data_IF_960069832225
#
_entry.id   IF_960069832225
#
_cell.length_a   1.000
_cell.length_b   1.000
_cell.length_c   1.000
_cell.angle_alpha   90.00
_cell.angle_beta   90.00
_cell.angle_gamma   90.00
#
_symmetry.space_group_name_H-M   'P 1'
#
loop_
_entity.id
_entity.type
_entity.pdbx_description
1 polymer ?
#
# COMPACT_ATOMS: atom_id res chain seq x y z
N UNK A 1 -6.38 -35.35 7.03
CA UNK A 1 -6.92 -34.95 8.77
C UNK A 1 -6.37 -33.54 8.86
N UNK A 2 -6.86 -32.71 9.46
CA UNK A 2 -6.23 -31.22 9.51
C UNK A 2 -5.35 -32.10 11.15
N UNK A 3 -4.30 -31.88 11.56
CA UNK A 3 -3.14 -31.66 12.43
C UNK A 3 -3.00 -30.61 12.78
N UNK A 4 -2.94 -29.86 14.14
CA UNK A 4 -2.50 -29.23 14.91
C UNK A 4 -1.06 -28.80 15.33
N UNK A 5 0.09 -28.34 14.33
CA UNK A 5 0.90 -28.80 14.21
C UNK A 5 1.40 -28.20 15.64
N UNK A 6 2.73 -28.63 16.53
CA UNK A 6 3.59 -28.60 17.63
C UNK A 6 4.98 -27.33 16.55
N UNK A 7 5.27 -26.74 17.56
CA UNK A 7 6.90 -26.42 17.54
C UNK A 7 7.40 -26.92 18.09
N UNK A 8 8.65 -27.45 17.65
CA UNK A 8 9.83 -28.47 17.70
C UNK A 8 10.85 -27.38 17.85
N UNK A 9 10.90 -25.78 17.87
CA UNK A 9 11.86 -25.14 18.40
C UNK A 9 11.84 -24.88 20.22
N UNK A 10 13.11 -25.11 19.99
CA UNK A 10 13.74 -25.15 21.64
C UNK A 10 13.57 -23.77 22.49
N UNK A 11 12.72 -23.36 23.19
CA UNK A 11 12.33 -21.98 23.42
C UNK A 11 13.44 -21.94 24.63
N UNK A 12 14.71 -22.59 25.02
CA UNK A 12 15.02 -22.88 26.39
C UNK A 12 16.78 -22.40 25.15
N UNK A 13 16.53 -23.00 24.11
CA UNK A 13 18.03 -22.85 23.54
C UNK A 13 19.13 -21.66 23.14
N UNK A 14 20.29 -21.49 23.11
CA UNK A 14 21.13 -20.50 22.75
C UNK A 14 20.47 -19.73 21.71
N UNK A 15 20.43 -21.09 20.30
CA UNK A 15 20.10 -21.15 19.10
C UNK A 15 19.15 -20.01 18.68
N UNK A 16 17.58 -20.10 19.73
CA UNK A 16 16.40 -19.34 19.74
C UNK A 16 16.82 -18.37 20.55
N UNK A 17 17.50 -17.81 21.20
CA UNK A 17 18.05 -16.67 21.65
C UNK A 17 18.98 -15.76 21.62
N UNK A 18 19.91 -16.16 20.50
CA UNK A 18 20.22 -15.64 19.60
C UNK A 18 19.72 -15.18 18.20
N UNK A 19 18.94 -16.18 17.50
CA UNK A 19 17.93 -15.61 17.06
C UNK A 19 16.84 -14.84 16.85
N UNK A 20 16.35 -14.33 18.26
CA UNK A 20 15.44 -13.39 19.01
C UNK A 20 16.41 -11.98 18.65
N UNK A 21 17.75 -12.39 19.34
CA UNK A 21 18.34 -11.21 19.37
C UNK A 21 18.55 -10.80 17.73
N UNK A 22 18.85 -11.24 16.85
CA UNK A 22 19.46 -10.94 15.24
C UNK A 22 18.32 -10.36 15.06
N UNK A 23 16.93 -10.93 15.15
CA UNK A 23 15.99 -10.31 14.98
C UNK A 23 15.52 -8.95 15.02
N UNK A 24 15.43 -8.92 16.60
CA UNK A 24 15.19 -7.84 17.65
C UNK A 24 16.88 -6.00 16.78
N UNK A 25 17.43 -6.84 16.25
CA UNK A 25 18.25 -5.79 16.01
C UNK A 25 18.01 -5.52 14.60
N UNK A 26 17.53 -6.38 13.69
CA UNK A 26 16.91 -6.00 12.31
C UNK A 26 15.11 -5.16 12.81
N UNK A 27 14.66 -5.59 13.45
CA UNK A 27 13.62 -4.69 13.85
C UNK A 27 13.91 -3.30 14.43
N UNK A 28 14.86 -3.00 14.82
CA UNK A 28 15.45 -1.84 15.64
C UNK A 28 15.90 -1.02 14.00
N UNK A 29 16.50 -1.69 13.47
CA UNK A 29 16.71 -1.16 11.90
C UNK A 29 15.53 -0.51 11.25
N UNK A 30 14.92 -1.26 11.16
CA UNK A 30 13.14 -0.95 10.57
C UNK A 30 12.93 0.09 10.71
N UNK A 31 12.54 -0.09 12.63
CA UNK A 31 12.02 1.10 13.06
C UNK A 31 12.78 2.61 12.79
N UNK A 32 14.26 2.77 12.46
CA UNK A 32 14.64 3.77 12.70
C UNK A 32 14.59 3.96 10.82
N UNK A 33 14.51 3.08 9.92
CA UNK A 33 14.43 3.54 8.91
C UNK A 33 12.30 4.17 8.47
N UNK A 34 11.88 3.21 9.21
CA UNK A 34 10.21 3.84 9.49
C UNK A 34 10.30 5.47 9.70
N UNK A 35 11.15 5.82 11.28
CA UNK A 35 10.98 7.08 12.16
C UNK A 35 11.50 8.48 10.89
N UNK A 36 12.49 7.87 10.15
CA UNK A 36 13.07 9.00 8.95
C UNK A 36 11.63 9.22 8.14
N UNK A 37 10.99 8.04 7.60
CA UNK A 37 10.08 8.36 6.73
C UNK A 37 8.98 9.19 7.23
N UNK A 38 8.52 8.65 8.60
CA UNK A 38 7.38 9.50 9.76
C UNK A 38 7.87 11.12 9.54
N UNK A 39 9.41 11.28 9.42
CA UNK A 39 9.31 12.87 9.99
C UNK A 39 8.84 13.68 8.78
N UNK A 40 8.92 12.94 7.66
CA UNK A 40 8.50 13.82 6.17
C UNK A 40 9.69 14.71 5.51
N UNK A 41 9.44 15.86 4.97
CA UNK A 41 10.72 16.78 4.73
C UNK A 41 11.78 17.23 5.47
N UNK A 42 11.16 16.48 6.81
CA UNK A 42 12.11 17.49 7.73
C UNK A 42 11.24 18.38 8.98
N UNK A 43 11.83 18.83 10.08
CA UNK A 43 11.25 19.96 10.78
C UNK A 43 11.00 21.30 10.32
N UNK A 44 12.09 21.30 9.51
CA UNK A 44 11.65 22.90 8.95
C UNK A 44 10.63 23.27 7.72
N UNK A 45 10.19 21.82 7.24
CA UNK A 45 9.07 21.62 6.27
C UNK A 45 8.17 21.53 6.65
N UNK A 46 7.98 20.58 7.59
CA UNK A 46 6.70 20.54 8.52
C UNK A 46 5.91 21.97 9.17
N UNK A 47 7.49 22.67 9.61
CA UNK A 47 7.18 23.47 11.00
C UNK A 47 6.49 24.58 9.44
N UNK A 48 6.74 24.84 8.60
CA UNK A 48 6.17 25.58 7.03
C UNK A 48 5.15 25.01 6.82
N UNK A 49 4.41 24.01 6.78
CA UNK A 49 3.31 23.26 6.30
C UNK A 49 2.46 23.37 7.14
N UNK A 50 2.29 23.61 8.65
CA UNK A 50 1.40 23.95 9.60
C UNK A 50 1.37 25.06 9.56
N UNK A 51 2.63 26.15 9.91
CA UNK A 51 2.25 27.51 9.74
C UNK A 51 0.87 28.04 8.43
N UNK A 52 0.88 27.32 7.48
CA UNK A 52 -0.34 27.52 6.87
C UNK A 52 -1.62 27.14 6.70
N UNK A 53 -1.68 26.65 8.40
CA UNK A 53 -2.71 26.33 8.67
C UNK A 53 -3.42 24.87 8.34
N UNK A 54 -2.27 24.24 7.39
CA UNK A 54 -2.73 22.81 6.55
C UNK A 54 -2.42 21.74 8.03
N UNK A 55 -3.11 20.95 7.42
CA UNK A 55 -3.19 19.30 8.64
C UNK A 55 -2.20 18.88 7.64
N UNK A 56 -0.60 17.90 8.93
CA UNK A 56 0.35 17.46 8.34
C UNK A 56 -0.91 15.89 7.67
N UNK A 57 0.20 15.71 6.52
CA UNK A 57 -0.29 14.28 5.51
C UNK A 57 -0.87 13.04 6.13
N UNK A 58 -0.06 12.93 7.25
CA UNK A 58 -0.45 11.73 8.29
C UNK A 58 -1.26 11.92 8.96
N UNK A 59 -1.58 13.13 9.47
CA UNK A 59 -2.72 13.35 10.01
C UNK A 59 -4.27 13.34 9.43
N UNK A 60 -4.08 13.99 8.01
CA UNK A 60 -5.50 14.06 6.83
C UNK A 60 -5.51 12.76 6.93
N UNK A 61 -4.61 11.62 6.85
CA UNK A 61 -4.76 10.01 7.31
C UNK A 61 -5.55 9.46 8.22
N UNK A 62 -5.40 9.69 9.31
CA UNK A 62 -5.66 9.86 10.51
C UNK A 62 -7.20 10.09 10.71
N UNK A 63 -7.30 11.35 10.54
CA UNK A 63 -8.93 11.90 10.71
C UNK A 63 -9.65 11.09 9.95
N UNK A 64 -9.28 10.87 8.72
CA UNK A 64 -9.75 10.60 7.59
C UNK A 64 -10.83 9.22 8.06
N UNK A 65 -9.62 8.13 8.68
CA UNK A 65 -9.85 6.90 8.64
C UNK A 65 -11.38 7.16 9.97
N UNK A 66 -11.72 5.64 10.37
CA UNK A 66 -12.86 5.30 11.11
C UNK A 66 -12.24 5.53 12.41
N UNK A 67 -12.83 5.68 13.40
CA UNK A 67 -11.82 6.01 14.67
C UNK A 67 -11.64 4.17 15.23
N UNK A 68 -10.63 4.13 15.41
CA UNK A 68 -10.19 2.76 16.14
C UNK A 68 -9.42 1.73 15.14
N UNK A 69 -9.95 1.94 13.81
CA UNK A 69 -9.64 1.10 12.64
C UNK A 69 -8.22 0.85 12.13
N UNK A 70 -7.99 0.05 11.83
CA UNK A 70 -6.48 -0.13 10.88
C UNK A 70 -6.36 0.18 9.65
N UNK A 71 -5.14 0.97 9.55
CA UNK A 71 -4.31 1.20 8.02
C UNK A 71 -3.09 0.57 7.86
N UNK A 72 -3.64 -0.11 6.67
CA UNK A 72 -2.47 -1.28 6.32
C UNK A 72 -1.80 -0.10 4.63
N UNK A 73 -0.67 0.41 5.50
CA UNK A 73 0.43 1.43 5.00
C UNK A 73 0.99 0.62 4.13
N UNK A 74 1.27 0.98 2.93
CA UNK A 74 1.46 0.10 1.36
C UNK A 74 3.12 0.75 1.00
N UNK A 75 4.16 -0.08 1.25
CA UNK A 75 5.77 0.68 0.66
C UNK A 75 6.06 1.73 1.29
N UNK A 76 6.07 2.03 2.74
CA UNK A 76 6.62 2.75 3.75
C UNK A 76 7.82 3.17 3.18
N UNK A 77 8.92 2.76 2.84
CA UNK A 77 10.14 2.74 2.93
C UNK A 77 10.38 2.97 1.51
N UNK A 78 9.55 3.09 0.18
CA UNK A 78 9.47 3.46 -1.25
C UNK A 78 11.17 4.84 -1.29
N UNK A 79 11.29 4.41 -2.36
CA UNK A 79 12.35 5.82 -2.87
C UNK A 79 13.58 5.52 -1.52
N UNK A 80 13.92 4.88 -0.25
CA UNK A 80 14.71 4.67 0.71
C UNK A 80 15.70 4.03 -0.19
N UNK A 81 17.19 4.98 0.08
CA UNK A 81 18.51 5.05 -0.34
C UNK A 81 18.26 5.20 -1.86
N UNK A 82 17.23 6.14 -2.29
CA UNK A 82 17.56 6.89 -3.74
C UNK A 82 17.15 8.12 -3.53
N UNK A 83 17.97 8.73 -4.50
CA UNK A 83 17.75 10.04 -5.39
C UNK A 83 18.79 11.04 -4.11
N UNK A 84 19.57 10.72 -3.61
CA UNK A 84 20.21 11.05 -2.24
C UNK A 84 19.44 11.08 -0.89
N UNK A 85 18.42 10.11 -0.77
CA UNK A 85 16.77 10.09 0.09
C UNK A 85 16.62 11.28 0.46
N UNK A 86 16.24 12.28 -0.98
CA UNK A 86 15.80 13.54 -0.79
C UNK A 86 14.47 13.14 -0.62
N UNK A 87 13.52 12.05 -0.89
CA UNK A 87 12.17 11.44 -0.95
C UNK A 87 11.65 10.69 -0.11
N UNK A 88 11.53 10.91 1.12
CA UNK A 88 11.14 9.58 2.11
C UNK A 88 9.54 9.06 2.04
N UNK A 89 9.57 7.64 1.83
CA UNK A 89 8.49 7.22 1.57
C UNK A 89 7.84 7.21 -0.13
N UNK A 90 8.94 8.31 -1.11
CA UNK A 90 8.39 8.87 -2.22
C UNK A 90 7.45 9.63 -2.03
N UNK A 91 7.72 10.39 -1.14
CA UNK A 91 6.77 11.74 -0.89
C UNK A 91 5.12 11.80 -1.00
N UNK A 92 4.76 10.14 -0.92
CA UNK A 92 3.27 9.82 -0.92
C UNK A 92 3.19 8.69 0.10
N UNK A 93 1.72 9.22 0.80
CA UNK A 93 1.58 8.08 1.61
C UNK A 93 0.06 7.02 1.20
N UNK A 94 0.37 5.73 1.12
CA UNK A 94 -0.45 5.06 0.39
C UNK A 94 -0.96 4.13 1.58
N UNK A 95 -2.16 3.38 1.61
CA UNK A 95 -2.78 2.62 2.51
C UNK A 95 -4.12 2.04 2.01
N UNK A 96 -4.71 1.33 2.77
CA UNK A 96 -6.04 1.03 2.59
C UNK A 96 -6.64 0.83 4.44
N UNK A 97 -7.47 1.58 4.57
CA UNK A 97 -8.31 1.98 6.03
C UNK A 97 -9.50 1.74 5.48
N UNK A 98 -10.74 2.45 6.77
CA UNK A 98 -11.72 2.39 7.01
C UNK A 98 -12.38 3.59 6.95
N UNK A 99 -13.05 4.27 6.15
CA UNK A 99 -13.86 5.30 5.95
C UNK A 99 -15.15 4.69 5.77
N UNK A 100 -16.12 5.28 6.89
CA UNK A 100 -17.83 5.15 7.02
C UNK A 100 -18.04 4.01 6.89
N UNK A 101 -17.15 2.60 7.77
CA UNK A 101 -17.54 1.08 6.80
C UNK A 101 -16.58 1.09 6.21
N UNK A 102 -16.43 1.26 4.98
CA UNK A 102 -15.77 0.67 3.64
C UNK A 102 -14.37 0.81 3.82
N UNK A 103 -13.86 -0.28 3.30
CA UNK A 103 -12.72 0.03 3.41
C UNK A 103 -12.11 0.50 1.87
N UNK A 104 -11.05 1.46 1.52
CA UNK A 104 -11.07 2.47 0.70
C UNK A 104 -9.23 2.65 0.57
N UNK A 105 -8.58 2.53 -0.76
CA UNK A 105 -7.59 3.01 -1.18
C UNK A 105 -7.62 4.43 -0.96
N UNK A 106 -6.27 5.06 0.00
CA UNK A 106 -5.81 5.92 0.05
C UNK A 106 -4.77 6.31 -0.23
N UNK A 107 -4.51 7.59 -1.34
CA UNK A 107 -3.23 8.01 -1.94
C UNK A 107 -3.00 9.70 -1.35
N UNK A 108 -2.14 9.96 -0.34
CA UNK A 108 -2.53 11.27 0.20
C UNK A 108 -0.52 11.55 -0.10
N UNK A 109 -0.71 12.82 -0.68
CA UNK A 109 0.59 13.30 -1.21
C UNK A 109 1.05 13.80 -0.10
N UNK A 110 2.90 14.11 0.28
CA UNK A 110 3.36 14.59 1.26
C UNK A 110 3.98 15.75 0.86
N UNK A 111 2.98 17.02 0.92
CA UNK A 111 3.56 18.46 0.59
C UNK A 111 4.63 19.14 1.54
N UNK A 112 5.19 18.16 2.58
CA UNK A 112 6.31 18.67 3.17
C UNK A 112 7.93 17.76 2.68
N UNK A 113 7.72 17.26 1.86
CA UNK A 113 9.02 16.24 1.05
C UNK A 113 8.35 17.05 -0.75
N UNK A 114 9.87 17.61 -0.24
CA UNK A 114 9.97 18.49 -2.06
C UNK A 114 8.63 19.52 -2.09
N UNK A 115 8.22 19.44 -1.60
CA UNK A 115 6.28 20.40 -2.35
C UNK A 115 5.51 19.36 -2.78
N UNK A 116 5.93 17.59 -2.26
CA UNK A 116 4.76 16.77 -2.78
C UNK A 116 5.12 16.53 -4.09
N UNK A 117 6.47 17.28 -4.19
CA UNK A 117 6.41 16.89 -6.07
C UNK A 117 6.64 14.90 -5.92
N UNK A 118 6.19 15.18 -7.46
CA UNK A 118 6.73 13.38 -7.81
C UNK A 118 8.35 13.11 -8.32
N UNK A 119 8.74 11.98 -7.62
CA UNK A 119 9.72 11.39 -8.01
C UNK A 119 9.25 10.38 -9.37
N UNK A 120 10.36 9.71 -10.01
CA UNK A 120 9.62 8.36 -10.53
C UNK A 120 9.44 7.58 -9.84
N UNK A 121 9.94 7.35 -8.42
CA UNK A 121 9.49 6.13 -7.22
C UNK A 121 8.09 6.63 -7.01
N UNK A 122 7.51 8.21 -6.78
CA UNK A 122 5.92 8.65 -6.55
C UNK A 122 5.09 8.60 -7.51
N UNK A 123 5.80 7.88 -8.48
CA UNK A 123 4.63 8.05 -9.77
C UNK A 123 4.30 6.41 -9.87
N UNK A 124 5.54 5.43 -9.44
CA UNK A 124 5.21 3.77 -9.41
C UNK A 124 4.48 3.70 -8.51
N UNK A 125 4.77 4.12 -6.51
CA UNK A 125 3.63 4.05 -6.01
C UNK A 125 2.59 3.77 -6.27
N UNK A 126 2.62 5.61 -6.71
CA UNK A 126 1.06 5.85 -7.14
C UNK A 126 0.18 4.59 -8.06
N UNK A 127 0.59 4.35 -8.83
CA UNK A 127 -0.09 3.47 -9.89
C UNK A 127 0.56 1.93 -8.89
N UNK A 128 1.02 1.45 -8.45
CA UNK A 128 1.21 0.15 -7.60
C UNK A 128 -0.73 0.14 -6.48
N UNK A 129 -0.81 1.41 -5.66
CA UNK A 129 -1.66 2.01 -5.11
C UNK A 129 -3.19 1.58 -5.97
N UNK A 130 -3.31 1.60 -7.22
CA UNK A 130 -4.20 2.22 -8.05
C UNK A 130 -4.32 0.24 -8.39
N UNK A 131 -3.55 -0.27 -8.64
CA UNK A 131 -3.26 -1.32 -9.16
C UNK A 131 -4.45 -2.57 -8.43
N UNK A 132 -3.51 -2.37 -6.87
CA UNK A 132 -4.05 -2.93 -5.66
C UNK A 132 -5.85 -2.73 -5.85
N UNK A 133 -6.49 -1.15 -6.01
CA UNK A 133 -7.65 -1.22 -6.11
C UNK A 133 -8.32 -1.31 -6.85
N UNK A 134 -7.96 -1.51 -8.29
CA UNK A 134 -8.67 -2.34 -9.05
C UNK A 134 -8.94 -3.75 -8.78
N UNK A 135 -7.57 -4.78 -8.43
CA UNK A 135 -7.82 -6.10 -8.20
C UNK A 135 -8.04 -6.04 -6.89
N UNK A 136 -9.21 -5.49 -5.59
CA UNK A 136 -9.69 -5.86 -4.65
C UNK A 136 -10.68 -4.53 -4.95
N UNK A 137 -11.31 -3.89 -5.96
CA UNK A 137 -12.50 -2.86 -5.96
C UNK A 137 -12.50 -2.18 -4.82
N UNK A 138 -11.37 -1.64 -4.33
CA UNK A 138 -11.76 -0.44 -3.45
C UNK A 138 -11.53 0.85 -4.21
N UNK A 139 -12.84 1.52 -3.65
CA UNK A 139 -12.56 2.96 -3.85
C UNK A 139 -11.53 3.78 -3.49
N UNK A 140 -11.35 4.58 -4.24
CA UNK A 140 -10.02 5.48 -4.19
C UNK A 140 -10.04 6.89 -3.53
N UNK A 141 -9.73 7.18 -2.58
CA UNK A 141 -9.26 8.62 -1.87
C UNK A 141 -8.05 9.28 -2.18
N UNK A 142 -8.15 9.95 -2.98
CA UNK A 142 -6.67 11.07 -3.52
C UNK A 142 -6.92 12.20 -2.54
N UNK A 143 -5.95 12.67 -1.58
CA UNK A 143 -5.79 14.04 -0.77
C UNK A 143 -4.60 14.26 -1.16
N UNK A 144 -5.08 15.39 -1.96
CA UNK A 144 -3.91 16.18 -3.30
C UNK A 144 -3.23 17.24 -2.96
N UNK A 145 -2.21 17.17 -2.55
CA UNK A 145 -1.23 18.41 -2.39
C UNK A 145 -0.14 18.07 -3.34
N UNK A 146 -0.18 18.57 -3.77
CA UNK A 146 1.31 18.35 -4.99
C UNK A 146 1.42 19.84 -5.96
N UNK A 147 3.55 19.57 -5.49
CA UNK A 147 3.61 21.02 -6.55
C UNK A 147 3.74 20.59 -8.17
N UNK A 148 3.36 19.55 -8.40
CA UNK A 148 3.91 18.66 -9.80
C UNK A 148 4.99 17.64 -9.86
N UNK A 149 5.55 17.65 -11.27
CA UNK A 149 6.62 16.54 -11.58
C UNK A 149 7.73 17.42 -10.78
N UNK A 150 8.82 16.37 -10.18
CA UNK A 150 10.12 17.28 -10.35
C UNK A 150 11.22 17.00 -11.50
N UNK A 151 11.05 18.10 -11.59
CA UNK A 151 11.79 18.75 -13.08
C UNK A 151 13.09 18.07 -13.23
N UNK A 152 14.10 18.05 -12.48
CA UNK A 152 15.42 18.01 -12.87
C UNK A 152 15.14 15.85 -13.30
N UNK A 153 14.17 15.15 -13.32
CA UNK A 153 14.10 13.57 -13.30
C UNK A 153 12.69 13.57 -14.20
N UNK A 154 12.49 14.76 -15.09
CA UNK A 154 11.00 14.47 -16.10
C UNK A 154 11.16 13.65 -16.67
N UNK A 155 12.29 12.96 -17.25
CA UNK A 155 12.69 12.29 -18.44
C UNK A 155 11.91 10.47 -18.12
N UNK A 156 12.67 10.34 -16.78
CA UNK A 156 12.17 9.29 -16.15
C UNK A 156 10.52 8.91 -15.26
N UNK A 157 10.00 9.97 -15.38
CA UNK A 157 8.75 10.44 -14.60
C UNK A 157 7.52 10.70 -15.97
N UNK A 158 7.95 11.37 -17.07
CA UNK A 158 6.75 11.47 -17.82
C UNK A 158 6.55 10.89 -19.18
N UNK A 159 7.73 10.61 -19.95
CA UNK A 159 7.36 9.57 -20.77
C UNK A 159 7.05 8.08 -20.46
N UNK A 160 6.93 6.89 -21.12
CA UNK A 160 7.04 5.56 -20.75
C UNK A 160 5.43 5.43 -20.21
N UNK A 161 4.84 4.22 -20.56
CA UNK A 161 3.46 3.46 -20.19
C UNK A 161 3.42 3.33 -18.87
N UNK A 162 4.55 3.96 -17.89
CA UNK A 162 5.07 3.44 -16.23
C UNK A 162 4.97 4.73 -15.89
N UNK A 163 4.86 6.17 -16.81
CA UNK A 163 5.01 7.40 -16.64
C UNK A 163 3.77 8.05 -15.31
N UNK A 164 4.01 9.11 -15.49
CA UNK A 164 2.81 10.05 -14.38
C UNK A 164 1.85 9.66 -15.16
N UNK A 165 1.56 9.62 -16.36
CA UNK A 165 0.26 9.54 -17.13
C UNK A 165 -0.85 8.53 -17.32
N UNK A 166 -0.27 7.36 -17.01
CA UNK A 166 -0.85 6.15 -16.41
C UNK A 166 -1.67 5.89 -15.21
N UNK A 167 -1.39 6.89 -14.16
CA UNK A 167 -1.97 7.37 -12.99
C UNK A 167 -3.65 7.63 -13.55
N UNK A 168 -4.07 8.42 -14.93
CA UNK A 168 -4.97 9.39 -14.87
C UNK A 168 -5.66 7.98 -15.94
N UNK A 169 -4.72 7.41 -17.22
CA UNK A 169 -5.59 6.22 -17.84
C UNK A 169 -6.23 5.18 -16.19
N UNK A 170 -5.20 5.13 -15.02
CA UNK A 170 -5.65 3.71 -14.25
C UNK A 170 -7.03 4.05 -13.79
N UNK A 171 -7.32 5.71 -13.47
CA UNK A 171 -8.15 6.23 -12.74
C UNK A 171 -9.64 6.75 -13.31
N UNK A 172 -9.57 6.53 -15.06
CA UNK A 172 -10.27 6.90 -15.89
C UNK A 172 -10.75 5.10 -15.77
N UNK A 173 -10.16 4.02 -15.78
CA UNK A 173 -11.14 2.54 -15.77
C UNK A 173 -11.14 2.16 -14.90
N UNK A 174 -10.67 2.29 -13.72
CA UNK A 174 -11.50 2.33 -12.10
C UNK A 174 -12.68 2.88 -12.70
N UNK A 175 -12.90 4.32 -12.41
CA UNK A 175 -14.22 4.69 -12.63
C UNK A 175 -15.75 3.98 -13.87
N UNK A 176 -14.81 3.33 -14.60
CA UNK A 176 -15.52 2.76 -15.87
C UNK A 176 -15.72 1.51 -15.07
N UNK A 177 -14.62 0.97 -14.56
CA UNK A 177 -15.61 -0.40 -13.93
C UNK A 177 -16.38 -0.02 -12.71
N UNK A 178 -16.56 0.81 -12.26
CA UNK A 178 -17.67 1.36 -11.28
C UNK A 178 -17.11 1.37 -9.87
N UNK A 179 -15.52 1.38 -10.07
CA UNK A 179 -15.05 1.79 -8.76
C UNK A 179 -14.53 3.22 -8.69
N UNK A 180 -15.19 3.75 -7.42
CA UNK A 180 -15.42 5.54 -7.06
C UNK A 180 -13.95 6.00 -7.00
N UNK A 181 -13.48 7.04 -7.74
CA UNK A 181 -12.46 8.03 -7.88
C UNK A 181 -13.10 9.17 -6.70
N UNK A 182 -12.73 9.66 -5.43
CA UNK A 182 -12.66 10.67 -4.89
C UNK A 182 -11.96 11.33 -4.70
N UNK A 183 -11.22 12.56 -4.79
CA UNK A 183 -10.61 13.77 -4.75
C UNK A 183 -11.00 14.92 -3.70
N UNK A 184 -9.83 14.71 -2.97
CA UNK A 184 -9.41 16.40 -1.99
C UNK A 184 -8.57 17.22 -1.97
N UNK A 185 -8.42 18.06 -2.67
CA UNK A 185 -7.87 19.23 -3.21
C UNK A 185 -7.03 20.00 -1.52
N UNK A 186 -6.36 19.73 -0.95
CA UNK A 186 -6.38 20.19 -0.31
C UNK A 186 -4.77 20.94 -0.09
N UNK A 187 -4.65 21.42 -0.96
CA UNK A 187 -3.27 22.54 -1.32
C UNK A 187 -3.10 22.67 -2.55
N UNK A 188 -1.41 22.78 -3.78
CA UNK A 188 -1.44 22.87 -4.90
C UNK A 188 -1.85 21.66 -5.52
N UNK A 189 -1.86 21.87 -6.76
CA UNK A 189 -2.52 20.81 -7.94
C UNK A 189 -2.12 21.95 -9.22
N UNK A 190 -1.15 21.54 -9.66
CA UNK A 190 -0.52 21.59 -11.15
C UNK A 190 -0.34 20.68 -12.19
N UNK A 191 -0.12 21.37 -13.30
CA UNK A 191 0.00 20.42 -14.92
C UNK A 191 -0.42 19.57 -14.42
N UNK A 192 0.46 18.10 -14.97
CA UNK A 192 0.24 17.22 -14.73
C UNK A 192 -1.24 16.47 -13.22
N UNK A 193 -0.67 17.26 -12.38
CA UNK A 193 -1.45 16.81 -11.13
C UNK A 193 -3.03 17.42 -11.07
N UNK A 194 -3.32 17.94 -12.32
CA UNK A 194 -4.83 19.03 -12.11
C UNK A 194 -5.45 17.92 -12.49
N UNK A 195 -5.14 16.62 -13.52
CA UNK A 195 -6.22 15.36 -13.95
C UNK A 195 -6.62 14.68 -13.15
N UNK A 196 -6.06 14.62 -11.80
CA UNK A 196 -6.29 13.56 -10.74
C UNK A 196 -7.64 14.18 -9.71
N UNK A 197 -7.94 15.70 -9.58
CA UNK A 197 -9.20 16.15 -9.47
C UNK A 197 -9.87 16.09 -10.32
N UNK A 198 -9.78 16.42 -11.75
CA UNK A 198 -10.28 16.80 -12.82
C UNK A 198 -11.10 15.15 -13.14
N UNK A 199 -10.64 15.06 -13.28
CA UNK A 199 -10.99 13.12 -13.65
C UNK A 199 -11.50 11.88 -12.30
N UNK A 200 -11.72 12.61 -11.15
CA UNK A 200 -12.36 12.00 -10.15
C UNK A 200 -13.98 12.13 -10.14
N UNK A 201 -14.99 10.98 -9.71
CA UNK A 201 -16.10 11.27 -9.94
C UNK A 201 -16.84 12.10 -8.73
N UNK A 202 -16.11 12.46 -7.97
CA UNK A 202 -16.39 13.39 -6.71
C UNK A 202 -15.39 14.48 -6.03
N UNK A 203 -15.01 15.71 -6.46
CA UNK A 203 -14.18 16.36 -5.94
C UNK A 203 -14.30 17.51 -5.06
N UNK A 204 -13.69 17.54 -3.58
CA UNK A 204 -13.55 18.77 -2.66
C UNK A 204 -12.21 19.21 -2.92
N UNK A 205 -12.56 20.81 -2.32
CA UNK A 205 -12.02 21.70 -2.94
C UNK A 205 -11.66 21.89 -1.73
N UNK A 206 -10.14 23.13 -0.99
CA UNK A 206 -10.43 23.53 0.10
C UNK A 206 -9.91 25.70 0.05
N UNK A 207 -10.80 26.19 0.06
CA UNK A 207 -11.17 27.50 -0.35
C UNK A 207 -9.60 28.01 0.17
N UNK A 208 -9.49 29.21 -0.64
CA UNK A 208 -8.09 29.75 0.04
C UNK A 208 -6.79 29.16 0.39
N UNK A 209 -7.25 27.70 -0.53
CA UNK A 209 -5.53 26.86 0.05
C UNK A 209 -5.45 25.75 -1.22
N UNK A 210 -6.72 25.21 -1.28
CA UNK A 210 -6.38 23.99 -2.48
C UNK A 210 -6.48 25.09 -3.95
N UNK A 211 -5.51 24.77 -5.16
CA UNK A 211 -5.46 25.12 -6.61
C UNK A 211 -5.32 24.36 -7.21
N UNK A 212 -6.24 24.58 -8.74
CA UNK A 212 -6.04 23.31 -9.58
C UNK A 212 -5.49 24.58 -10.81
N UNK A 213 -4.69 24.30 -11.41
CA UNK A 213 -4.66 24.61 -13.16
C UNK A 213 -3.14 23.52 -13.52
N UNK A 214 -3.62 23.96 -14.99
CA UNK A 214 -2.44 23.48 -16.03
C UNK A 214 -1.34 24.24 -16.02
N UNK A 215 -1.37 25.21 -15.41
CA UNK A 215 0.00 26.55 -15.59
C UNK A 215 -0.32 27.01 -14.76
N UNK A 216 0.82 27.13 -13.60
CA UNK A 216 0.75 27.79 -12.10
C UNK A 216 1.06 29.32 -12.50
N UNK A 217 1.04 30.43 -11.88
CA UNK A 217 1.09 31.48 -12.03
C UNK A 217 2.18 32.17 -12.67
N UNK A 218 3.29 31.39 -12.43
CA UNK A 218 4.41 31.78 -13.02
C UNK A 218 5.00 31.39 -14.37
N UNK A 219 3.71 30.30 -15.22
CA UNK A 219 3.70 30.01 -16.76
C UNK A 219 3.06 30.88 -17.00
N UNK A 220 2.22 31.25 -16.66
CA UNK A 220 0.93 32.01 -17.23
C UNK A 220 1.86 33.36 -17.50
N UNK A 221 2.24 34.01 -16.61
CA UNK A 221 3.14 35.21 -16.59
C UNK A 221 4.38 34.75 -17.63
N UNK A 222 5.06 34.00 -17.74
CA UNK A 222 6.18 33.39 -18.80
C UNK A 222 5.82 33.51 -20.18
N UNK A 223 4.26 33.25 -20.24
CA UNK A 223 3.80 32.44 -21.51
C UNK A 223 3.02 34.11 -22.09
N UNK A 224 2.09 34.98 -21.44
CA UNK A 224 1.05 35.96 -22.20
C UNK A 224 1.52 37.22 -21.15
N UNK A 225 2.57 36.93 -20.11
CA UNK A 225 2.29 38.54 -19.40
C UNK A 225 1.55 38.98 -18.60
N UNK A 226 0.82 38.31 -18.29
CA UNK A 226 -0.64 38.35 -17.31
C UNK A 226 -0.22 38.04 -16.33
N UNK A 227 -0.66 39.12 -15.21
CA UNK A 227 0.54 38.73 -13.44
C UNK A 227 -1.36 38.42 -12.45
N UNK A 228 -1.07 36.95 -12.68
CA UNK A 228 -2.52 36.60 -11.63
C UNK A 228 -1.86 35.71 -10.82
N UNK A 229 -2.50 35.82 -9.33
CA UNK A 229 -2.88 34.77 -8.15
C UNK A 229 -3.01 33.49 -8.70
N UNK A 230 -2.68 32.62 -7.45
CA UNK A 230 -2.80 31.25 -7.43
C UNK A 230 -4.51 31.08 -7.36
N UNK A 231 -5.39 32.12 -6.49
CA UNK A 231 -6.62 31.58 -6.33
C UNK A 231 -7.11 32.47 -6.91
N UNK A 232 -7.15 33.40 -7.77
CA UNK A 232 -7.38 33.95 -8.94
C UNK A 232 -7.51 33.29 -9.89
N UNK A 233 -6.51 32.33 -10.40
CA UNK A 233 -6.32 31.53 -11.98
C UNK A 233 -7.04 30.34 -11.28
N UNK A 234 -7.01 29.52 -10.31
CA UNK A 234 -7.38 28.47 -10.00
C UNK A 234 -7.77 27.86 -8.65
N UNK A 235 -8.40 28.83 -7.96
CA UNK A 235 -8.48 28.52 -6.46
C UNK A 235 -10.16 27.95 -6.29
N UNK A 236 -10.57 27.59 -4.67
CA UNK A 236 -11.40 26.61 -4.78
C UNK A 236 -12.86 27.37 -5.36
N UNK A 237 -12.92 28.83 -5.37
CA UNK A 237 -14.44 29.73 -5.69
C UNK A 237 -14.39 29.72 -7.13
N UNK A 238 -13.31 29.79 -8.11
CA UNK A 238 -13.39 29.89 -8.97
C UNK A 238 -13.92 27.82 -9.82
N UNK A 239 -13.39 27.06 -9.16
CA UNK A 239 -13.77 25.92 -9.43
C UNK A 239 -15.03 25.32 -8.98
N UNK A 240 -15.54 25.59 -8.02
CA UNK A 240 -16.79 25.42 -7.47
C UNK A 240 -17.83 25.87 -7.50
N UNK A 241 -17.68 27.57 -8.32
CA UNK A 241 -18.63 28.38 -8.36
C UNK A 241 -18.81 28.76 -10.14
N UNK A 242 -17.78 28.36 -10.67
CA UNK A 242 -17.83 29.39 -11.83
C UNK A 242 -17.18 28.13 -13.27
N UNK A 243 -16.53 27.55 -13.18
CA UNK A 243 -15.82 25.97 -13.81
C UNK A 243 -16.23 24.66 -13.54
N UNK A 244 -17.07 24.39 -12.19
CA UNK A 244 -17.37 23.09 -12.33
C UNK A 244 -16.30 21.64 -12.73
N UNK A 245 -15.16 22.10 -12.01
CA UNK A 245 -14.45 21.39 -11.65
C UNK A 245 -14.19 20.62 -10.29
N UNK A 246 -14.71 21.31 -9.53
CA UNK A 246 -14.68 20.90 -7.89
C UNK A 246 -16.33 20.68 -7.85
N UNK A 247 -17.07 19.90 -7.14
CA UNK A 247 -18.15 19.89 -6.21
C UNK A 247 -18.76 20.38 -5.07
N UNK A 248 -17.34 20.30 -4.16
CA UNK A 248 -17.64 21.12 -3.07
C UNK A 248 -16.47 21.53 -2.57
N UNK A 249 -17.27 22.71 -2.09
CA UNK A 249 -16.15 23.95 -1.68
C UNK A 249 -15.92 23.67 0.38
N UNK A 250 -14.96 23.41 0.40
CA UNK A 250 -14.49 23.18 2.05
C UNK A 250 -13.78 24.65 2.55
N UNK A 251 -13.97 24.78 3.98
CA UNK A 251 -13.23 25.65 4.80
C UNK A 251 -12.12 25.36 5.09
N UNK A 252 -11.65 24.22 5.48
CA UNK A 252 -10.55 24.24 5.76
C UNK A 252 -10.07 22.35 5.65
N UNK A 253 -9.34 21.70 6.07
CA UNK A 253 -8.88 20.15 5.52
C UNK A 253 -9.77 19.73 6.64
N UNK A 254 -10.56 19.90 7.84
CA UNK A 254 -11.54 19.41 8.79
C UNK A 254 -12.67 18.89 7.82
N UNK A 255 -13.12 19.69 7.30
CA UNK A 255 -14.30 20.14 6.81
C UNK A 255 -14.32 19.00 5.07
N UNK A 256 -12.92 19.12 4.87
CA UNK A 256 -13.00 18.89 3.51
C UNK A 256 -12.80 17.12 3.57
N UNK A 257 -12.13 16.74 4.51
CA UNK A 257 -12.44 15.11 5.00
C UNK A 257 -13.65 14.62 5.85
N UNK A 258 -14.39 15.33 6.37
CA UNK A 258 -16.23 15.51 6.53
C UNK A 258 -16.71 15.08 5.51
N UNK A 259 -16.52 16.10 4.42
CA UNK A 259 -16.93 15.81 3.05
C UNK A 259 -16.73 14.38 2.27
N UNK A 260 -15.29 14.03 2.17
CA UNK A 260 -14.92 13.15 1.96
C UNK A 260 -15.53 11.92 2.54
N UNK A 261 -15.81 11.94 3.58
CA UNK A 261 -16.39 11.06 4.71
C UNK A 261 -18.05 10.78 4.06
N UNK A 262 -18.47 11.68 4.22
CA UNK A 262 -20.05 11.65 3.46
C UNK A 262 -20.02 10.92 2.00
N UNK A 263 -19.02 11.31 1.25
CA UNK A 263 -19.24 10.72 0.18
C UNK A 263 -18.93 9.31 -0.33
N UNK A 264 -18.25 8.89 0.69
CA UNK A 264 -17.84 7.34 0.92
C UNK A 264 -18.89 6.49 1.24
N UNK A 265 -19.76 7.53 2.43
CA UNK A 265 -21.04 6.80 2.84
C UNK A 265 -22.08 6.50 2.18
N UNK A 266 -22.03 7.38 1.02
CA UNK A 266 -23.03 7.13 -0.13
C UNK A 266 -23.27 6.39 -0.79
N UNK A 267 -21.75 5.37 -0.54
CA UNK A 267 -21.59 4.58 -1.95
C UNK A 267 -22.48 3.30 -1.60
N UNK A 268 -22.49 2.71 -3.29
CA UNK A 268 -23.24 1.21 -2.64
C UNK A 268 -22.88 0.33 -2.00
N UNK A 269 -23.26 -0.31 -1.06
CA UNK A 269 -23.06 -1.40 -0.39
C UNK A 269 -22.13 -2.40 -1.33
N UNK A 270 -20.84 -3.02 -0.87
CA UNK A 270 -20.60 -3.56 -0.98
C UNK A 270 -21.11 -4.88 -1.00
N UNK A 271 -21.16 -5.82 -2.11
CA UNK A 271 -21.50 -7.04 -2.32
C UNK A 271 -21.29 -8.48 -1.01
N UNK A 272 -21.61 -9.67 -1.08
CA UNK A 272 -21.26 -10.26 0.40
C UNK A 272 -19.85 -10.71 -0.15
N UNK A 273 -18.90 -11.55 0.36
CA UNK A 273 -17.80 -12.33 -0.09
C UNK A 273 -18.09 -13.94 -0.42
N UNK A 274 -17.72 -13.68 -1.92
CA UNK A 274 -18.48 -15.06 -2.00
C UNK A 274 -18.13 -16.04 -1.71
N UNK A 275 -17.31 -16.43 -0.54
CA UNK A 275 -16.58 -17.24 0.41
C UNK A 275 -17.08 -16.99 1.57
N UNK A 276 -17.68 -18.11 2.47
CA UNK A 276 -17.40 -18.47 3.59
C UNK A 276 -16.38 -18.54 4.59
N UNK A 277 -16.46 -17.26 5.59
CA UNK A 277 -15.15 -17.66 6.80
C UNK A 277 -15.74 -17.93 7.92
N UNK A 278 -15.19 -18.54 8.95
CA UNK A 278 -15.36 -19.11 10.09
C UNK A 278 -15.07 -18.14 11.29
N UNK A 279 -15.21 -18.81 12.62
CA UNK A 279 -14.77 -17.87 13.29
C UNK A 279 -13.53 -18.22 13.79
N UNK A 280 -12.96 -16.54 13.61
CA UNK A 280 -11.55 -16.52 13.96
C UNK A 280 -10.99 -17.29 15.17
N UNK A 281 -9.54 -17.68 15.22
CA UNK A 281 -9.47 -18.53 16.40
C UNK A 281 -7.80 -18.20 16.25
N UNK A 282 -7.28 -17.72 18.02
CA UNK A 282 -5.50 -17.57 17.48
C UNK A 282 -5.11 -18.89 17.09
N UNK A 283 -3.75 -18.68 16.75
CA UNK A 283 -2.78 -19.69 16.91
C UNK A 283 -2.53 -20.85 17.97
N UNK A 284 -2.27 -21.49 18.37
CA UNK A 284 -2.10 -22.57 19.30
C UNK A 284 -0.76 -22.60 19.56
N UNK A 285 0.60 -22.37 19.01
CA UNK A 285 1.81 -21.05 18.50
C UNK A 285 2.02 -20.11 19.11
N UNK A 286 2.77 -19.38 20.33
CA UNK A 286 2.58 -18.05 20.22
C UNK A 286 3.62 -17.29 19.20
N UNK A 287 2.62 -16.35 18.25
CA UNK A 287 3.43 -15.30 17.20
C UNK A 287 4.48 -14.60 17.93
N UNK A 288 4.61 -14.12 18.52
CA UNK A 288 6.02 -13.49 19.23
C UNK A 288 7.12 -14.42 19.20
N UNK A 289 6.95 -16.07 19.29
CA UNK A 289 8.25 -16.69 19.40
C UNK A 289 8.71 -17.24 18.09
N UNK A 290 8.16 -16.68 16.82
CA UNK A 290 8.27 -16.52 15.66
C UNK A 290 10.00 -16.11 15.93
N UNK A 291 10.21 -15.13 15.76
CA UNK A 291 11.74 -14.62 15.43
C UNK A 291 12.78 -15.50 16.44
N UNK A 292 12.14 -16.26 17.63
CA UNK A 292 13.48 -17.23 17.82
C UNK A 292 13.62 -18.41 17.27
N UNK A 293 12.36 -19.22 15.96
CA UNK A 293 12.19 -20.45 15.58
C UNK A 293 12.54 -20.36 14.27
N UNK A 294 12.74 -18.97 13.68
CA UNK A 294 13.08 -18.73 12.23
C UNK A 294 15.37 -17.93 12.29
N UNK A 295 16.13 -18.94 12.02
CA UNK A 295 17.00 -18.60 11.78
C UNK A 295 17.17 -17.05 11.04
N UNK A 296 18.38 -16.07 11.79
CA UNK A 296 19.03 -15.11 11.09
C UNK A 296 19.61 -14.96 9.76
N UNK A 297 20.23 -16.85 10.40
CA UNK A 297 21.77 -17.18 9.41
C UNK A 297 20.67 -17.38 8.04
N UNK A 298 20.74 -16.75 6.88
CA UNK A 298 20.63 -17.15 5.48
C UNK A 298 20.79 -18.63 4.78
N UNK A 299 21.45 -19.22 5.71
CA UNK A 299 22.10 -20.49 5.20
C UNK A 299 21.66 -21.91 6.21
N UNK A 300 21.36 -21.07 7.47
CA UNK A 300 20.49 -22.49 8.38
C UNK A 300 19.30 -22.61 7.77
N UNK A 301 19.13 -24.04 7.14
CA UNK A 301 17.52 -24.17 7.15
C UNK A 301 16.74 -24.42 8.20
N UNK A 302 15.91 -24.62 7.90
CA UNK A 302 14.80 -24.75 9.22
C UNK A 302 13.32 -24.98 8.36
N UNK A 303 12.20 -26.31 9.37
CA UNK A 303 11.10 -26.29 9.00
C UNK A 303 9.79 -25.07 8.56
N UNK A 304 9.53 -25.10 7.80
CA UNK A 304 8.57 -23.60 7.73
C UNK A 304 7.36 -24.12 8.29
N UNK A 305 7.18 -25.10 8.51
CA UNK A 305 5.75 -25.36 9.19
C UNK A 305 6.11 -24.40 10.49
N UNK A 306 7.00 -24.19 11.39
CA UNK A 306 7.23 -23.13 12.49
C UNK A 306 6.31 -22.09 12.00
N UNK A 307 6.60 -21.26 10.64
CA UNK A 307 6.48 -20.31 10.41
C UNK A 307 4.64 -20.46 10.11
N UNK A 308 4.15 -21.36 9.91
CA UNK A 308 2.86 -22.17 9.14
C UNK A 308 2.22 -22.09 10.42
N UNK A 309 2.33 -22.40 11.63
CA UNK A 309 1.35 -22.58 12.77
C UNK A 309 1.68 -21.36 13.82
N UNK A 310 2.47 -20.55 13.72
CA UNK A 310 2.25 -19.11 14.23
C UNK A 310 1.77 -18.45 13.61
N UNK A 311 1.18 -18.77 12.09
CA UNK A 311 0.30 -17.87 11.02
C UNK A 311 -1.60 -18.24 11.36
N UNK A 312 -1.27 -19.51 11.31
CA UNK A 312 -2.50 -20.24 10.80
C UNK A 312 -3.68 -20.40 11.92
N UNK A 313 -5.21 -20.65 11.75
CA UNK A 313 -6.13 -20.96 13.28
C UNK A 313 -5.69 -21.92 13.48
N UNK A 314 -5.84 -21.63 15.56
CA UNK A 314 -5.56 -22.88 16.17
C UNK A 314 -4.16 -23.85 15.26
N UNK A 315 -3.61 -23.16 14.70
CA UNK A 315 -2.00 -23.59 14.09
C UNK A 315 -2.23 -25.27 13.58
N UNK A 316 -3.66 -25.45 12.77
CA UNK A 316 -3.74 -26.49 12.31
C UNK A 316 -3.76 -26.19 10.62
N UNK A 317 -3.12 -27.30 10.26
CA UNK A 317 -2.58 -27.76 8.73
C UNK A 317 -3.08 -28.73 8.37
N UNK A 318 -3.73 -28.69 7.16
CA UNK A 318 -3.95 -30.03 6.81
C UNK A 318 -3.06 -30.05 5.68
N UNK A 319 -1.83 -31.20 5.37
CA UNK A 319 -0.61 -31.20 4.56
C UNK A 319 -1.27 -31.82 3.35
N UNK A 320 -0.72 -31.31 2.32
CA UNK A 320 -1.00 -31.94 1.05
C UNK A 320 0.23 -32.54 0.55
N UNK A 321 0.36 -33.82 0.11
CA UNK A 321 1.75 -34.72 0.10
C UNK A 321 2.77 -34.39 0.40
N UNK A 322 2.15 -34.97 1.56
CA UNK A 322 2.91 -34.61 2.81
C UNK A 322 4.35 -36.00 2.48
N UNK A 323 4.73 -36.67 2.02
CA UNK A 323 5.67 -37.36 1.76
C UNK A 323 5.96 -37.68 0.01
N UNK A 324 6.11 -36.38 -0.23
CA UNK A 324 6.16 -36.23 -2.25
C UNK A 324 6.76 -34.51 -2.37
N UNK A 325 7.86 -34.59 -2.95
CA UNK A 325 8.74 -32.73 -2.92
C UNK A 325 8.48 -32.73 -1.64
N UNK A 326 9.23 -32.79 -0.89
CA UNK A 326 9.50 -32.36 0.56
C UNK A 326 9.40 -31.48 0.40
N UNK A 327 10.47 -30.70 -0.27
CA UNK A 327 11.09 -29.37 -0.18
C UNK A 327 10.61 -28.03 -0.62
N UNK A 328 8.77 -28.58 -0.79
CA UNK A 328 7.84 -27.33 -0.82
C UNK A 328 6.66 -28.25 -0.23
N UNK A 329 6.58 -27.31 0.94
CA UNK A 329 5.36 -27.63 2.01
C UNK A 329 3.84 -27.57 1.14
N UNK A 330 2.76 -27.94 1.65
CA UNK A 330 1.55 -27.26 0.90
C UNK A 330 0.77 -27.73 1.62
N UNK A 331 -0.42 -26.77 1.76
CA UNK A 331 -1.71 -27.45 2.21
C UNK A 331 -2.45 -26.37 2.66
N UNK A 332 -3.84 -26.88 3.24
CA UNK A 332 -4.73 -26.03 3.30
C UNK A 332 -5.07 -25.84 5.04
N UNK A 333 -5.39 -24.55 5.39
CA UNK A 333 -5.35 -23.71 6.75
C UNK A 333 -6.59 -23.11 6.70
N UNK A 334 -6.85 -21.84 7.83
CA UNK A 334 -7.81 -21.34 7.94
C UNK A 334 -6.38 -20.04 8.80
N UNK A 335 -6.82 -18.33 7.92
CA UNK A 335 -6.32 -17.31 8.75
C UNK A 335 -7.27 -16.48 8.97
N UNK A 336 -7.45 -16.02 10.28
CA UNK A 336 -8.77 -15.01 10.56
C UNK A 336 -10.24 -15.70 10.19
N UNK A 337 -10.39 -16.72 10.49
CA UNK A 337 -11.27 -17.36 9.52
C UNK A 337 -11.66 -17.33 8.39
N UNK A 338 -10.77 -16.78 7.06
CA UNK A 338 -10.15 -17.43 5.76
C UNK A 338 -9.46 -18.42 5.41
N UNK A 339 -10.66 -19.41 4.34
CA UNK A 339 -9.76 -20.57 3.87
C UNK A 339 -8.45 -20.03 3.38
N UNK A 340 -7.20 -20.64 3.59
CA UNK A 340 -6.25 -20.43 2.57
C UNK A 340 -5.59 -21.98 2.14
N UNK A 341 -4.62 -21.78 1.33
CA UNK A 341 -3.57 -22.85 0.48
C UNK A 341 -2.60 -22.10 0.59
N UNK A 342 -1.49 -22.83 1.67
CA UNK A 342 -0.22 -22.09 2.22
C UNK A 342 0.62 -22.94 1.11
N UNK A 343 1.56 -22.35 0.19
CA UNK A 343 2.88 -22.71 -0.23
C UNK A 343 4.19 -22.76 0.27
N UNK A 344 5.00 -23.08 0.98
CA UNK A 344 6.12 -22.91 1.55
C UNK A 344 7.11 -23.47 1.59
N UNK A 345 8.31 -22.83 1.17
CA UNK A 345 9.82 -23.63 0.69
C UNK A 345 10.37 -24.05 1.70
N UNK A 346 11.24 -25.49 1.44
CA UNK A 346 11.81 -26.17 2.44
C UNK A 346 13.24 -26.49 1.53
N UNK A 347 13.35 -25.42 1.18
CA UNK A 347 15.02 -25.81 0.45
C UNK A 347 14.82 -25.62 -0.75
N UNK A 348 15.75 -26.03 -1.83
CA UNK A 348 16.11 -26.43 -3.16
C UNK A 348 14.87 -26.93 -3.97
N UNK A 349 14.06 -26.27 -5.08
CA UNK A 349 13.10 -26.82 -5.65
C UNK A 349 13.88 -28.11 -6.44
N UNK A 350 12.77 -28.82 -6.64
CA UNK A 350 13.17 -30.16 -7.60
C UNK A 350 12.25 -30.60 -8.85
N UNK A 351 12.03 -31.16 -9.48
CA UNK A 351 10.55 -31.29 -10.33
C UNK A 351 9.47 -32.09 -9.31
N UNK A 352 9.38 -33.00 -8.56
CA UNK A 352 8.40 -33.42 -7.50
C UNK A 352 7.95 -32.00 -6.84
N UNK A 353 8.82 -31.24 -6.15
CA UNK A 353 8.19 -30.11 -5.81
C UNK A 353 7.55 -28.73 -6.86
N UNK A 354 8.41 -28.92 -7.90
CA UNK A 354 6.64 -28.23 -9.03
C UNK A 354 5.71 -28.48 -9.15
N UNK A 355 6.10 -30.30 -9.41
CA UNK A 355 4.33 -30.87 -9.86
C UNK A 355 3.43 -31.38 -8.80
N UNK A 356 4.33 -31.23 -7.61
CA UNK A 356 3.61 -30.55 -6.09
C UNK A 356 2.19 -29.43 -6.14
N UNK A 357 3.00 -28.49 -6.09
CA UNK A 357 2.69 -26.67 -6.35
C UNK A 357 1.89 -26.78 -7.04
N UNK A 358 1.97 -26.84 -8.75
CA UNK A 358 1.09 -26.71 -10.02
C UNK A 358 -0.21 -27.63 -9.34
N UNK A 359 -0.06 -28.95 -9.18
CA UNK A 359 -1.38 -29.80 -8.62
C UNK A 359 -1.88 -28.97 -7.08
N UNK A 360 -1.57 -28.28 -6.60
CA UNK A 360 -2.06 -28.46 -5.33
C UNK A 360 -2.60 -26.71 -5.74
N UNK A 361 -1.94 -25.67 -6.21
CA UNK A 361 -2.88 -24.66 -6.83
C UNK A 361 -3.51 -24.87 -7.93
N UNK A 362 -4.21 -25.37 -8.60
CA UNK A 362 -5.38 -26.36 -9.41
C UNK A 362 -6.11 -27.02 -8.56
N UNK A 363 -6.27 -27.53 -7.26
CA UNK A 363 -6.94 -27.83 -6.46
C UNK A 363 -7.42 -26.60 -5.61
N UNK A 364 -6.88 -25.57 -5.35
CA UNK A 364 -6.63 -24.13 -4.74
C UNK A 364 -8.16 -23.41 -5.79
N UNK A 365 -7.48 -22.97 -7.21
CA UNK A 365 -8.37 -22.35 -7.85
C UNK A 365 -9.68 -23.31 -8.05
N UNK A 366 -9.71 -24.19 -8.02
CA UNK A 366 -10.99 -25.25 -8.32
C UNK A 366 -11.99 -24.65 -7.36
N UNK A 367 -11.96 -24.83 -6.46
CA UNK A 367 -12.44 -24.47 -4.93
C UNK A 367 -12.39 -22.68 -4.42
N UNK A 368 -11.76 -22.12 -5.19
CA UNK A 368 -12.09 -20.45 -4.91
C UNK A 368 -11.16 -20.15 -3.59
N UNK A 369 -9.57 -21.18 -3.03
CA UNK A 369 -9.01 -20.74 -2.06
C UNK A 369 -7.86 -19.93 -2.08
N UNK A 370 -8.01 -18.59 -1.64
CA UNK A 370 -6.76 -17.49 -1.62
C UNK A 370 -5.46 -18.61 -1.55
N UNK A 371 -4.22 -17.95 -2.02
CA UNK A 371 -3.11 -18.48 -1.97
C UNK A 371 -2.04 -17.96 -1.14
N UNK A 372 -1.44 -18.52 -0.47
CA UNK A 372 -0.16 -17.60 0.54
C UNK A 372 1.27 -18.23 0.59
N UNK A 373 2.37 -17.76 -0.39
CA UNK A 373 3.56 -18.18 -0.42
C UNK A 373 4.22 -17.85 0.45
N UNK A 374 4.92 -18.83 1.14
CA UNK A 374 5.99 -18.19 1.82
C UNK A 374 7.09 -18.50 1.65
N UNK A 375 8.12 -17.28 0.85
CA UNK A 375 8.90 -17.62 0.33
C UNK A 375 10.35 -17.57 1.13
N UNK A 376 11.37 -18.73 0.85
CA UNK A 376 12.87 -18.92 1.40
C UNK A 376 13.28 -20.10 0.28
N UNK A 377 13.78 -19.25 -0.20
CA UNK A 377 14.02 -20.22 -1.81
C UNK A 377 15.21 -19.78 -2.00
N UNK A 378 16.19 -20.70 -2.71
CA UNK A 378 17.41 -20.36 -3.28
C UNK A 378 17.61 -20.85 -4.66
N UNK A 379 16.62 -21.33 -5.74
CA UNK A 379 16.40 -22.15 -6.37
C UNK A 379 16.30 -23.63 -6.78
N UNK A 380 16.40 -23.82 -8.16
CA UNK A 380 15.58 -24.86 -8.48
C UNK A 380 16.80 -25.76 -8.68
N UNK A 381 16.92 -26.91 -8.48
CA UNK A 381 17.89 -28.04 -8.44
C UNK A 381 18.76 -28.22 -10.30
N UNK A 382 20.10 -28.37 -10.07
CA UNK A 382 20.91 -28.33 -11.38
C UNK A 382 21.39 -29.05 -11.14
N UNK A 383 21.50 -29.64 -12.77
CA UNK A 383 22.84 -30.74 -13.28
C UNK A 383 21.76 -31.87 -14.40
N UNK A 384 22.61 -32.72 -14.92
CA UNK A 384 22.10 -33.53 -16.19
C UNK A 384 20.57 -34.55 -15.58
N UNK A 385 20.77 -34.98 -14.63
CA UNK A 385 19.53 -35.94 -13.53
C UNK A 385 18.55 -35.03 -13.33
N UNK A 386 18.07 -33.54 -12.86
CA UNK A 386 17.49 -32.52 -12.40
C UNK A 386 16.87 -31.64 -14.19
N UNK A 387 17.73 -32.14 -14.78
CA UNK A 387 16.84 -32.14 -16.73
C UNK A 387 16.29 -32.85 -17.37
N UNK A 388 16.54 -33.91 -17.38
CA UNK A 388 15.76 -35.24 -17.72
C UNK A 388 14.69 -35.50 -16.90
#
# INVERSE_FOLDING_TARGET
MSVVLRSTADLASEAFAANRRAHAELGADLDRQFARVLAGGGEKAVERHVERGKLLPRDRVARLLDRGSPFLELSTLAAHGMYDDQAPGAGIITGIGRVSGREVMIVCNDATVKGGSYFPMTARKHTRAQEIALQNRLPCVYLVDSGGGYLPLQDELFPDVRGFGQSFYNQANLSAEGIPQISAVLGSCTAGGAYVPAMSDEVVIVREQGTIFLGGPPLVQAATGEVVTAEELGGGDLHARRSGVADHLAANDEEALAIVRSIVATLPARGRAPWETRAPEPPAVPVDSLTGAVPADLRTPYDPREIVARLVDGSRFHEFKANYGTTLVCGFAHLHGHAVGVLANHGVLFSSSALKGAHFIELCDQRGIPLVFLQNITGFMVGPDAEA
#
